data_IF_226476982570
#
_entry.id   IF_226476982570
#
_cell.length_a   1.000
_cell.length_b   1.000
_cell.length_c   1.000
_cell.angle_alpha   90.00
_cell.angle_beta   90.00
_cell.angle_gamma   90.00
#
_symmetry.space_group_name_H-M   'P 1'
#
loop_
_entity.id
_entity.type
_entity.pdbx_description
1 polymer ?
#
# COMPACT_ATOMS: atom_id res chain seq x y z
N UNK A 1 -12.52 11.06 -18.75
CA UNK A 1 -12.77 10.69 -17.58
C UNK A 1 -13.57 9.42 -17.50
N UNK A 2 -13.58 8.25 -17.83
CA UNK A 2 -14.68 6.90 -18.25
C UNK A 2 -15.10 6.69 -17.17
N UNK A 3 -16.48 6.46 -16.36
CA UNK A 3 -16.65 6.04 -15.29
C UNK A 3 -16.86 3.91 -15.71
N UNK A 4 -16.06 3.74 -15.09
CA UNK A 4 -15.98 2.26 -14.88
C UNK A 4 -17.21 1.55 -14.18
N UNK A 5 -18.28 1.38 -14.92
CA UNK A 5 -19.39 0.83 -14.72
C UNK A 5 -19.58 -0.41 -13.89
N UNK A 6 -19.11 -0.22 -12.55
CA UNK A 6 -19.46 -1.75 -11.98
C UNK A 6 -21.19 -1.50 -11.08
N UNK A 7 -21.47 -2.03 -11.48
CA UNK A 7 -23.02 -2.78 -11.72
C UNK A 7 -23.35 -3.09 -10.01
N UNK A 8 -23.11 -2.47 -8.83
CA UNK A 8 -23.40 -2.55 -7.64
C UNK A 8 -23.32 -0.75 -7.59
N UNK A 9 -24.22 -0.37 -7.06
CA UNK A 9 -24.35 1.08 -6.20
C UNK A 9 -23.08 2.23 -6.43
N UNK A 10 -23.01 3.13 -6.78
CA UNK A 10 -22.48 4.13 -6.85
C UNK A 10 -21.43 4.44 -5.93
N UNK A 11 -20.11 3.27 -5.98
CA UNK A 11 -19.29 3.24 -5.04
C UNK A 11 -18.13 4.95 -5.10
N UNK A 12 -17.63 5.38 -4.19
CA UNK A 12 -16.91 7.17 -4.56
C UNK A 12 -15.36 6.69 -4.13
N UNK A 13 -14.27 6.59 -4.34
CA UNK A 13 -12.70 6.29 -4.09
C UNK A 13 -12.78 7.69 -3.70
N UNK A 14 -12.05 7.98 -2.83
CA UNK A 14 -11.67 9.37 -2.25
C UNK A 14 -10.67 8.87 -1.12
N UNK A 15 -9.44 10.29 -0.95
CA UNK A 15 -8.40 10.03 -0.49
C UNK A 15 -8.72 10.54 1.12
N UNK A 16 -8.08 9.31 1.50
CA UNK A 16 -8.62 9.38 3.39
C UNK A 16 -7.84 11.04 3.77
N UNK A 17 -8.72 11.31 4.79
CA UNK A 17 -8.80 12.64 5.68
C UNK A 17 -8.67 12.03 6.75
N UNK A 18 -7.49 13.23 7.67
CA UNK A 18 -7.78 13.07 8.69
C UNK A 18 -8.66 12.86 9.87
N UNK A 19 -10.23 13.14 9.98
CA UNK A 19 -10.90 12.59 10.32
C UNK A 19 -11.90 11.36 9.97
N UNK A 20 -10.81 10.27 8.90
CA UNK A 20 -10.96 9.50 8.65
C UNK A 20 -10.08 8.17 9.47
N UNK A 21 -9.51 8.61 9.77
CA UNK A 21 -7.92 7.84 11.17
C UNK A 21 -8.96 7.02 11.59
N UNK A 22 -9.44 6.86 12.36
CA UNK A 22 -10.18 5.83 13.48
C UNK A 22 -11.23 4.90 13.08
N UNK A 23 -11.91 5.37 11.71
CA UNK A 23 -12.60 4.34 11.18
C UNK A 23 -11.60 3.95 10.07
N UNK A 24 -10.59 3.77 9.37
CA UNK A 24 -9.73 3.33 9.13
C UNK A 24 -9.17 1.97 10.04
N UNK A 25 -8.89 2.16 11.32
CA UNK A 25 -8.06 1.51 12.15
C UNK A 25 -9.13 0.42 12.41
N UNK A 26 -10.04 0.81 13.03
CA UNK A 26 -11.15 0.00 13.38
C UNK A 26 -11.61 -1.28 12.23
N UNK A 27 -11.54 -0.90 10.62
CA UNK A 27 -12.10 -1.51 9.66
C UNK A 27 -10.26 -2.55 9.90
N UNK A 28 -9.00 -2.20 10.30
CA UNK A 28 -7.95 -2.51 9.92
C UNK A 28 -8.02 -3.86 11.14
N UNK A 29 -8.48 -3.35 12.37
CA UNK A 29 -8.58 -4.26 13.15
C UNK A 29 -9.56 -5.15 13.25
N UNK A 30 -10.97 -4.82 12.52
CA UNK A 30 -12.14 -5.69 12.18
C UNK A 30 -11.43 -6.72 10.81
N UNK A 31 -10.76 -6.51 10.11
CA UNK A 31 -9.77 -7.19 8.88
C UNK A 31 -8.83 -8.18 9.46
N UNK A 32 -7.99 -7.80 10.57
CA UNK A 32 -6.49 -8.26 10.47
C UNK A 32 -6.60 -8.83 11.78
N UNK A 33 -7.13 -8.30 12.83
CA UNK A 33 -6.78 -8.95 14.34
C UNK A 33 -6.14 -7.75 15.12
N UNK A 34 -5.95 -7.83 16.44
CA UNK A 34 -4.85 -6.69 16.91
C UNK A 34 -3.70 -7.43 16.73
N UNK A 35 -2.94 -8.58 16.66
CA UNK A 35 -2.04 -9.05 16.43
C UNK A 35 -1.25 -8.50 15.16
N UNK A 36 -2.17 -7.82 14.42
CA UNK A 36 -1.10 -7.61 13.26
C UNK A 36 -0.05 -6.39 13.55
N UNK A 37 0.06 -5.83 14.61
CA UNK A 37 1.42 -4.57 14.68
C UNK A 37 2.36 -5.99 15.24
N UNK A 38 2.32 -7.47 15.30
CA UNK A 38 3.78 -8.07 15.46
C UNK A 38 4.14 -8.32 14.56
N UNK A 39 3.32 -8.04 13.24
CA UNK A 39 3.65 -8.77 11.59
C UNK A 39 4.62 -8.03 11.23
N UNK A 40 5.73 -8.33 10.48
CA UNK A 40 6.84 -7.63 9.92
C UNK A 40 6.50 -6.42 9.19
N UNK A 41 5.40 -6.83 8.53
CA UNK A 41 5.21 -5.29 7.61
C UNK A 41 4.84 -4.27 8.19
N UNK A 42 4.24 -4.36 9.42
CA UNK A 42 3.66 -3.30 10.71
C UNK A 42 4.69 -2.63 11.51
N UNK A 43 6.00 -3.22 11.66
CA UNK A 43 7.02 -2.55 12.21
C UNK A 43 7.57 -1.89 11.01
N UNK A 44 7.50 -2.01 9.82
CA UNK A 44 8.42 -0.90 8.87
C UNK A 44 7.67 0.10 8.60
N UNK A 45 6.17 0.18 9.14
CA UNK A 45 5.05 1.36 9.34
C UNK A 45 5.38 2.28 10.61
N UNK A 46 6.00 1.80 11.79
CA UNK A 46 6.55 2.21 12.77
C UNK A 46 6.98 3.76 12.80
N UNK A 47 6.41 5.17 13.37
CA UNK A 47 7.04 6.14 13.32
C UNK A 47 7.07 6.30 11.91
N UNK A 48 6.92 6.00 10.84
CA UNK A 48 6.89 6.34 9.26
C UNK A 48 5.47 7.11 8.63
N UNK A 49 4.59 7.89 8.59
CA UNK A 49 3.83 8.00 7.83
C UNK A 49 3.45 7.81 6.26
N UNK A 50 2.15 7.27 6.42
CA UNK A 50 1.64 6.74 5.07
C UNK A 50 1.95 8.17 4.35
N UNK A 51 2.14 7.42 2.98
CA UNK A 51 1.94 8.47 1.66
C UNK A 51 0.15 9.12 1.79
N UNK A 52 0.29 10.44 2.53
CA UNK A 52 -1.00 10.38 2.19
C UNK A 52 -1.62 10.68 0.88
N UNK A 53 -1.25 10.80 -0.08
CA UNK A 53 -1.69 10.85 -1.29
C UNK A 53 -2.28 9.98 -2.01
N UNK A 54 -1.59 8.52 -1.22
CA UNK A 54 -1.78 7.03 -2.04
C UNK A 54 -2.59 6.45 -0.47
N UNK A 55 -3.48 7.08 0.11
CA UNK A 55 -4.16 6.81 1.23
C UNK A 55 -5.51 6.87 0.35
N UNK A 56 -6.35 6.05 0.62
CA UNK A 56 -8.04 5.83 -0.13
C UNK A 56 -9.05 5.40 0.77
N UNK A 57 -10.24 6.02 0.82
CA UNK A 57 -11.24 4.86 1.38
C UNK A 57 -11.80 5.02 0.04
N UNK A 58 -12.89 3.66 0.14
CA UNK A 58 -14.57 3.71 -0.34
C UNK A 58 -15.60 3.71 0.24
N UNK A 59 -16.32 4.91 -0.38
CA UNK A 59 -17.57 5.16 0.80
C UNK A 59 -18.81 5.09 -0.28
N UNK A 60 -19.71 4.17 0.14
CA UNK A 60 -20.83 3.57 -0.40
C UNK A 60 -21.83 4.50 -0.69
N UNK A 61 -23.21 4.60 -0.81
CA UNK A 61 -24.39 5.46 -1.23
C UNK A 61 -24.63 5.63 0.17
N UNK A 62 -24.96 5.46 1.26
CA UNK A 62 -25.30 5.30 2.23
C UNK A 62 -24.20 6.82 3.02
N UNK A 63 -22.97 7.11 2.89
CA UNK A 63 -22.02 7.42 3.34
C UNK A 63 -21.09 7.21 4.30
N UNK A 64 -20.94 5.67 4.60
CA UNK A 64 -20.48 4.68 5.03
C UNK A 64 -19.20 4.02 4.47
N UNK A 65 -17.74 4.00 5.23
CA UNK A 65 -16.88 3.92 4.59
C UNK A 65 -16.87 2.47 4.96
N UNK A 66 -16.34 1.61 3.18
CA UNK A 66 -16.25 -0.08 3.22
C UNK A 66 -15.45 -0.31 2.94
N UNK A 67 -14.45 0.13 2.52
CA UNK A 67 -13.01 -0.34 2.30
C UNK A 67 -11.59 0.54 2.47
N UNK A 68 -10.74 0.36 2.71
CA UNK A 68 -9.47 1.36 2.85
C UNK A 68 -8.62 0.98 2.52
N UNK A 69 -7.36 1.20 1.64
CA UNK A 69 -5.84 1.00 1.09
C UNK A 69 -5.14 2.01 2.31
N UNK A 70 -4.01 1.60 2.33
CA UNK A 70 -2.93 2.86 2.97
C UNK A 70 -1.35 2.40 2.09
N UNK A 71 -0.65 2.86 1.62
CA UNK A 71 0.87 2.56 1.16
C UNK A 71 1.86 3.68 2.13
N UNK A 72 2.61 3.26 2.05
CA UNK A 72 3.75 3.75 3.09
C UNK A 72 5.15 3.44 2.41
N UNK A 73 6.30 4.64 2.48
CA UNK A 73 7.45 4.64 1.28
C UNK A 73 8.47 3.82 2.51
N UNK A 74 8.97 3.15 1.69
CA UNK A 74 10.32 2.45 2.01
C UNK A 74 11.69 2.36 1.48
N UNK A 75 13.04 2.03 1.52
CA UNK A 75 13.97 2.06 0.90
C UNK A 75 14.36 0.27 0.94
N UNK A 76 14.65 0.24 -0.01
CA UNK A 76 15.57 -1.33 -0.59
C UNK A 76 16.87 -1.06 -0.41
N UNK A 77 17.99 -1.70 0.94
CA UNK A 77 18.69 -1.82 0.77
C UNK A 77 19.73 0.10 1.07
N UNK A 78 18.90 0.32 1.46
CA UNK A 78 19.04 2.43 1.85
C UNK A 78 18.71 3.21 0.44
N UNK A 79 18.83 2.44 -0.76
CA UNK A 79 19.11 3.27 -2.37
C UNK A 79 17.94 2.90 -2.94
N UNK A 80 16.84 2.05 -3.59
CA UNK A 80 15.94 2.34 -4.02
C UNK A 80 14.28 2.37 -2.89
N UNK A 81 14.20 3.40 -3.46
CA UNK A 81 12.82 3.67 -3.17
C UNK A 81 11.76 2.66 -3.79
N UNK A 82 10.69 2.17 -2.50
CA UNK A 82 9.70 1.43 -3.10
C UNK A 82 8.40 2.05 -2.15
N UNK A 83 7.00 1.33 -2.86
CA UNK A 83 6.10 1.42 -1.77
C UNK A 83 5.32 0.60 -1.08
N UNK A 84 5.25 0.10 0.04
CA UNK A 84 4.92 -1.00 1.01
C UNK A 84 3.11 -0.85 0.96
N UNK A 85 3.08 -1.63 0.18
CA UNK A 85 1.23 -1.69 0.52
C UNK A 85 0.33 -2.23 1.71
N UNK A 86 -0.38 -1.53 1.56
CA UNK A 86 -1.41 -2.38 2.61
C UNK A 86 -1.49 -1.68 3.76
N UNK A 87 -1.95 -1.72 4.93
CA UNK A 87 -3.66 -2.35 4.71
C UNK A 87 -4.27 -2.10 3.39
N UNK A 88 -4.87 -3.38 3.00
CA UNK A 88 -6.35 -2.79 2.60
C UNK A 88 -7.23 -3.72 2.88
N UNK A 89 -8.16 -3.54 3.37
CA UNK A 89 -9.13 -3.77 4.28
C UNK A 89 -10.75 -3.48 3.70
N UNK A 90 -11.40 -4.39 3.27
CA UNK A 90 -13.11 -4.49 3.56
C UNK A 90 -14.10 -4.87 4.13
N UNK A 91 -14.99 -3.82 4.29
CA UNK A 91 -16.01 -4.39 5.15
C UNK A 91 -16.06 -6.11 5.18
N UNK A 92 -16.46 -6.85 6.39
CA UNK A 92 -16.35 -8.57 5.80
C UNK A 92 -17.89 -9.22 4.69
N UNK A 93 -18.70 -7.98 4.90
CA UNK A 93 -19.98 -8.08 4.36
C UNK A 93 -20.31 -7.85 3.22
N UNK A 94 -18.82 -6.89 2.59
CA UNK A 94 -18.72 -6.57 0.81
C UNK A 94 -18.05 -7.13 0.52
N UNK A 95 -17.05 -8.30 0.74
CA UNK A 95 -15.98 -8.26 0.69
C UNK A 95 -16.88 -9.62 -1.00
N UNK A 96 -15.90 -10.13 -2.01
CA UNK A 96 -16.08 -10.68 -3.54
C UNK A 96 -16.83 -9.94 -4.36
N UNK A 97 -17.10 -7.93 -3.62
CA UNK A 97 -18.15 -7.48 -4.56
C UNK A 97 -17.48 -6.50 -5.14
N UNK A 98 -15.83 -6.94 -5.16
CA UNK A 98 -14.85 -5.96 -6.25
C UNK A 98 -14.54 -4.48 -5.43
N UNK A 99 -14.67 -4.32 -3.96
CA UNK A 99 -14.73 -3.18 -3.74
C UNK A 99 -12.64 -2.85 -3.75
N UNK A 100 -12.07 -3.89 -3.28
CA UNK A 100 -10.63 -3.95 -3.07
C UNK A 100 -10.01 -4.00 -4.55
N UNK A 101 -10.47 -4.47 -5.07
CA UNK A 101 -9.56 -4.52 -6.45
C UNK A 101 -10.22 -2.92 -7.66
N UNK A 102 -10.56 -2.29 -6.97
CA UNK A 102 -11.02 -0.98 -7.20
C UNK A 102 -9.99 0.36 -6.73
N UNK A 103 -10.16 -0.45 -5.19
CA UNK A 103 -9.22 -0.02 -4.63
C UNK A 103 -7.62 -0.21 -4.94
N UNK A 104 -7.13 -0.90 -5.54
CA UNK A 104 -5.81 -1.76 -5.77
C UNK A 104 -5.78 -1.06 -7.41
N UNK A 105 -6.54 -0.82 -8.21
CA UNK A 105 -6.47 -0.25 -9.92
C UNK A 105 -5.96 0.99 -9.43
N UNK A 106 -6.87 2.03 -8.38
CA UNK A 106 -7.13 3.24 -8.25
C UNK A 106 -5.82 3.78 -7.62
N UNK A 107 -4.76 3.07 -6.36
CA UNK A 107 -3.55 3.17 -5.67
C UNK A 107 -2.87 2.89 -6.71
N UNK A 108 -2.76 1.87 -7.58
CA UNK A 108 -1.36 1.69 -8.38
C UNK A 108 -1.21 2.67 -9.63
N UNK A 109 -2.44 3.36 -10.28
CA UNK A 109 -2.79 4.53 -11.17
C UNK A 109 -1.97 5.50 -10.80
N UNK A 110 -2.75 6.12 -9.20
CA UNK A 110 -2.24 7.50 -8.51
C UNK A 110 -0.74 6.80 -8.51
N UNK A 111 -0.17 5.89 -7.73
CA UNK A 111 1.18 5.52 -7.56
C UNK A 111 2.29 5.78 -8.71
N UNK A 112 1.49 5.68 -10.18
CA UNK A 112 2.24 5.67 -11.03
C UNK A 112 2.23 6.77 -11.49
N UNK A 113 1.36 7.80 -11.78
CA UNK A 113 0.68 9.40 -11.82
C UNK A 113 1.94 10.00 -10.83
N UNK A 114 2.37 9.85 -10.05
CA UNK A 114 3.44 10.50 -8.83
C UNK A 114 4.72 10.18 -9.11
N UNK A 115 5.37 9.10 -10.03
CA UNK A 115 6.33 8.48 -10.28
C UNK A 115 7.38 7.44 -9.45
N UNK A 116 6.06 6.85 -8.77
CA UNK A 116 6.59 5.50 -7.96
C UNK A 116 7.12 4.61 -9.40
N UNK A 117 8.05 3.56 -9.23
CA UNK A 117 8.28 2.96 -10.19
C UNK A 117 8.18 0.93 -10.00
N UNK A 118 8.12 1.06 -8.36
CA UNK A 118 7.30 -0.47 -7.59
C UNK A 118 6.77 -0.34 -6.67
N UNK A 119 6.37 -1.17 -6.28
CA UNK A 119 5.42 -1.88 -5.21
C UNK A 119 6.10 -2.74 -4.73
N UNK A 120 6.03 -3.15 -3.24
CA UNK A 120 6.29 -4.42 -2.56
C UNK A 120 4.89 -4.96 -1.58
N UNK A 121 4.38 -5.69 -1.44
CA UNK A 121 3.56 -6.06 -0.33
C UNK A 121 3.64 -7.62 0.08
N UNK A 122 3.00 -8.11 1.29
CA UNK A 122 2.90 -9.22 1.47
C UNK A 122 1.29 -9.43 2.02
N UNK A 123 0.86 -10.57 0.95
CA UNK A 123 -0.04 -11.04 0.45
C UNK A 123 -0.56 -12.19 -0.14
N UNK A 124 -2.16 -13.05 -0.21
CA UNK A 124 -1.99 -14.29 -1.11
C UNK A 124 -1.90 -13.84 -2.80
N UNK A 125 -0.85 -14.81 -3.04
CA UNK A 125 -0.45 -14.67 -4.75
C UNK A 125 -1.95 -14.89 -5.16
N UNK A 126 -2.64 -15.62 -4.96
CA UNK A 126 -4.20 -15.60 -5.99
C UNK A 126 -4.83 -15.13 -5.49
N UNK A 127 -4.94 -13.32 -4.93
CA UNK A 127 -5.13 -12.29 -4.74
C UNK A 127 -4.73 -11.26 -5.84
N UNK A 128 -3.31 -11.27 -5.59
CA UNK A 128 -2.29 -9.91 -6.06
C UNK A 128 -2.10 -10.61 -7.58
N UNK A 129 -1.75 -11.41 -7.35
CA UNK A 129 -1.23 -11.95 -9.51
C UNK A 129 -2.06 -11.50 -10.72
N UNK A 130 -3.66 -10.99 -10.27
CA UNK A 130 -4.46 -10.48 -11.36
C UNK A 130 -4.07 -8.97 -11.22
N UNK A 131 -3.52 -8.11 -10.63
CA UNK A 131 -3.04 -7.03 -10.39
C UNK A 131 -1.16 -7.06 -11.12
N UNK A 132 -0.47 -8.32 -11.11
CA UNK A 132 0.71 -8.24 -11.96
C UNK A 132 1.68 -8.17 -11.02
N UNK A 133 1.34 -8.24 -9.54
CA UNK A 133 1.99 -8.64 -8.61
C UNK A 133 3.06 -10.04 -8.58
N UNK A 134 4.49 -9.76 -8.36
CA UNK A 134 4.87 -11.86 -8.49
C UNK A 134 5.92 -11.83 -7.51
N UNK A 135 6.27 -13.18 -7.08
CA UNK A 135 7.47 -13.57 -6.39
C UNK A 135 8.31 -13.31 -7.23
N UNK A 136 8.68 -13.62 -8.36
CA UNK A 136 10.10 -13.90 -8.97
C UNK A 136 10.52 -12.51 -9.32
N UNK A 137 9.81 -10.95 -8.98
CA UNK A 137 10.38 -9.91 -8.70
C UNK A 137 11.06 -9.60 -7.25
N UNK A 138 10.53 -10.85 -6.23
CA UNK A 138 11.05 -10.44 -5.01
C UNK A 138 11.93 -11.27 -4.76
N UNK A 139 12.92 -11.93 -5.13
CA UNK A 139 13.58 -13.02 -4.57
C UNK A 139 14.71 -12.26 -4.67
N UNK A 140 15.60 -11.40 -4.61
CA UNK A 140 16.35 -10.72 -4.23
C UNK A 140 16.22 -10.05 -3.19
N UNK A 141 15.93 -9.51 -3.02
CA UNK A 141 14.96 -8.66 -1.45
C UNK A 141 14.25 -9.03 -0.14
N UNK A 142 14.66 -8.53 0.99
CA UNK A 142 14.24 -9.28 1.88
C UNK A 142 13.34 -8.13 3.28
N UNK A 143 12.82 -8.86 4.07
CA UNK A 143 12.09 -8.65 5.16
C UNK A 143 13.22 -8.34 5.93
N UNK A 144 12.82 -7.40 7.05
CA UNK A 144 13.57 -7.30 8.47
C UNK A 144 12.95 -8.56 9.48
N UNK A 145 12.82 -9.90 9.00
CA UNK A 145 11.74 -10.58 10.05
C UNK A 145 11.04 -11.39 9.12
N UNK A 146 10.60 -12.37 9.47
CA UNK A 146 9.96 -13.53 8.94
C UNK A 146 8.71 -13.38 8.39
N UNK A 147 8.35 -13.84 6.98
CA UNK A 147 6.91 -13.41 6.20
C UNK A 147 7.05 -15.14 5.43
N UNK A 148 6.39 -15.82 5.25
CA UNK A 148 5.53 -16.91 4.25
C UNK A 148 6.55 -16.31 2.78
N UNK A 149 7.35 -16.90 2.48
CA UNK A 149 7.98 -16.40 1.29
C UNK A 149 6.92 -16.43 -0.27
N UNK A 150 5.96 -17.28 -0.10
CA UNK A 150 4.88 -17.07 -0.80
C UNK A 150 4.17 -15.97 -1.08
N UNK A 151 4.29 -15.49 -0.07
CA UNK A 151 3.35 -13.65 -0.12
C UNK A 151 3.73 -13.18 -0.02
N UNK A 152 5.14 -12.82 -0.08
CA UNK A 152 6.21 -11.91 -1.00
C UNK A 152 6.48 -11.60 -1.95
N UNK A 153 5.68 -10.57 -2.35
CA UNK A 153 5.16 -10.38 -4.00
C UNK A 153 5.82 -8.28 -4.40
N UNK A 154 6.38 -8.62 -5.21
CA UNK A 154 6.80 -6.91 -5.93
C UNK A 154 5.86 -6.80 -7.21
N UNK A 155 5.68 -5.90 -7.61
CA UNK A 155 5.18 -5.29 -9.08
C UNK A 155 6.24 -3.92 -9.38
N UNK A 156 6.31 -3.96 -10.83
CA UNK A 156 6.93 -2.87 -11.40
C UNK A 156 5.75 -1.46 -12.02
N UNK A 157 5.57 -0.94 -11.44
CA UNK A 157 5.13 -0.03 -12.01
C UNK A 157 5.64 0.66 -13.93
N UNK A 158 7.06 0.78 -13.41
CA UNK A 158 8.08 1.14 -14.82
C UNK A 158 8.56 -0.47 -15.07
N UNK A 159 8.70 -0.99 -16.21
CA UNK A 159 9.36 -2.21 -16.23
C UNK A 159 10.49 -2.02 -16.42
N UNK A 160 10.94 -2.74 -15.97
CA UNK A 160 12.59 -2.96 -15.46
C UNK A 160 13.16 -2.34 -13.95
N UNK A 161 12.09 -1.92 -13.42
CA UNK A 161 12.51 -1.02 -12.29
C UNK A 161 12.97 -2.35 -11.31
N UNK A 162 13.07 -3.47 -11.06
CA UNK A 162 13.37 -4.39 -10.31
C UNK A 162 14.38 -4.85 -10.76
N UNK A 163 15.01 -4.33 -12.08
CA UNK A 163 16.40 -5.19 -12.52
C UNK A 163 17.64 -4.46 -11.57
N UNK A 164 18.18 -5.62 -11.10
CA UNK A 164 19.68 -4.99 -10.08
C UNK A 164 18.90 -5.02 -8.87
N UNK A 165 17.84 -4.75 -8.53
CA UNK A 165 17.47 -4.30 -6.79
C UNK A 165 17.57 -5.43 -6.08
N UNK A 166 18.15 -5.19 -4.88
CA UNK A 166 18.80 -6.51 -3.70
C UNK A 166 18.82 -5.75 -2.75
N UNK A 167 18.35 -6.84 -1.43
CA UNK A 167 18.92 -6.07 -0.35
C UNK A 167 17.81 -6.15 0.81
N UNK A 168 18.14 -5.66 2.07
CA UNK A 168 16.93 -5.43 2.83
C UNK A 168 16.04 -4.39 2.50
N UNK A 169 14.70 -4.38 2.80
CA UNK A 169 13.87 -3.65 2.90
C UNK A 169 14.20 -3.30 4.49
N UNK A 170 14.13 -1.47 4.44
CA UNK A 170 14.35 -0.75 5.69
C UNK A 170 13.23 -0.02 5.54
N UNK A 171 13.30 1.33 6.70
CA UNK A 171 12.27 2.78 6.87
C UNK A 171 12.97 3.69 6.13
N UNK A 172 12.56 4.70 5.29
CA UNK A 172 13.42 5.85 4.90
C UNK A 172 13.88 6.74 5.85
N UNK A 173 14.91 6.93 5.48
CA UNK A 173 15.68 7.66 6.59
C UNK A 173 14.97 9.08 6.76
N UNK A 174 14.69 9.70 7.53
CA UNK A 174 14.38 10.98 8.05
C UNK A 174 15.65 11.62 6.89
N UNK A 175 15.27 12.42 6.28
CA UNK A 175 15.74 13.54 5.90
C UNK A 175 16.31 14.72 6.79
N UNK A 176 17.64 14.39 7.28
CA UNK A 176 18.14 15.65 8.55
C UNK A 176 17.79 16.83 7.59
N UNK A 177 16.75 17.32 8.43
CA UNK A 177 16.43 19.07 7.72
C UNK A 177 17.78 19.60 7.45
N UNK A 178 18.57 19.83 5.66
CA UNK A 178 19.16 20.37 5.81
C UNK A 178 19.38 22.03 5.99
N UNK A 179 19.69 22.40 7.05
CA UNK A 179 19.78 23.69 7.96
C UNK A 179 19.96 24.96 6.50
N UNK A 180 19.44 25.78 6.00
CA UNK A 180 19.41 26.84 5.51
C UNK A 180 20.69 27.62 6.03
N UNK A 181 21.55 27.61 6.01
CA UNK A 181 22.67 28.55 6.44
C UNK A 181 22.38 29.76 5.29
N UNK A 182 21.53 30.88 5.83
CA UNK A 182 21.81 32.14 5.15
C UNK A 182 22.96 32.57 5.89
N UNK A 183 24.02 32.76 4.38
CA UNK A 183 24.89 33.26 4.35
C UNK A 183 24.39 35.19 4.47
N UNK A 184 25.05 35.79 5.39
CA UNK A 184 24.88 37.46 5.13
C UNK A 184 26.19 37.57 4.45
#
# INVERSE_FOLDING_TARGET
MRDIGLSAGRLRLVRERPRDGAAVEAMNEAAFGPDRHHKTVYRLREEVPPIKELCFVAIDQKGRMVASIRNWPILINERWPAILLGPLAIAPELRGLGYGKALMWHSMAQSRMLGHSRIILVGDPEYYNQFGFRRDLALNIQLPGWVEERRFLALELVAGSMIGVHGMIGKPQAKAAAGRRRTR
#
